data_IF_299554332672
#
_entry.id   IF_299554332672
#
_cell.length_a   1.000
_cell.length_b   1.000
_cell.length_c   1.000
_cell.angle_alpha   90.00
_cell.angle_beta   90.00
_cell.angle_gamma   90.00
#
_symmetry.space_group_name_H-M   'P 1'
#
loop_
_entity.id
_entity.type
_entity.pdbx_description
1 polymer ?
#
# COMPACT_ATOMS: atom_id res chain seq x y z
N UNK A 1 -6.77 15.69 -21.67
CA UNK A 1 -5.83 14.53 -21.13
C UNK A 1 -5.09 14.72 -20.22
N UNK A 2 -5.01 14.03 -18.98
CA UNK A 2 -4.51 13.94 -17.65
C UNK A 2 -3.18 13.67 -17.41
N UNK A 3 -2.65 14.92 -16.78
CA UNK A 3 -1.08 14.75 -16.34
C UNK A 3 -1.64 14.13 -14.85
N UNK A 4 -0.03 12.54 -15.03
CA UNK A 4 -0.05 12.05 -13.64
C UNK A 4 1.56 11.84 -13.41
N UNK A 5 2.06 11.74 -12.00
CA UNK A 5 2.83 10.98 -11.56
C UNK A 5 3.05 9.99 -10.79
N UNK A 6 3.96 9.68 -10.77
CA UNK A 6 4.16 8.39 -9.41
C UNK A 6 5.32 8.44 -9.02
N UNK A 7 5.38 8.47 -7.75
CA UNK A 7 6.86 8.33 -6.68
C UNK A 7 6.55 7.43 -5.83
N UNK A 8 7.96 6.68 -5.22
CA UNK A 8 7.96 5.07 -4.83
C UNK A 8 8.81 5.51 -3.33
N UNK A 9 8.06 5.51 -2.17
CA UNK A 9 8.89 5.59 -0.95
C UNK A 9 8.70 4.38 -0.01
N UNK A 10 9.97 4.65 0.65
CA UNK A 10 9.89 3.01 2.01
C UNK A 10 9.17 3.67 2.88
N UNK A 11 7.91 3.00 4.19
CA UNK A 11 7.38 3.37 4.81
C UNK A 11 8.33 2.77 6.17
N UNK A 12 8.86 4.48 6.39
CA UNK A 12 9.61 4.14 8.11
C UNK A 12 8.82 3.54 9.12
N UNK A 13 9.40 3.42 10.62
CA UNK A 13 8.91 2.78 11.53
C UNK A 13 7.62 3.69 12.29
N UNK A 14 7.96 4.82 11.71
CA UNK A 14 6.74 5.92 12.54
C UNK A 14 5.92 6.26 11.69
N UNK A 15 5.81 5.57 10.42
CA UNK A 15 5.07 5.24 8.97
C UNK A 15 5.48 6.89 8.26
N UNK A 16 6.59 7.43 8.14
CA UNK A 16 7.11 8.35 7.12
C UNK A 16 7.68 7.86 6.04
N UNK A 17 7.77 8.80 4.94
CA UNK A 17 8.23 7.98 3.46
C UNK A 17 9.49 8.37 3.63
N UNK A 18 10.38 7.53 3.34
CA UNK A 18 11.41 7.26 3.56
C UNK A 18 12.06 7.07 1.93
N UNK A 19 13.23 7.60 1.62
CA UNK A 19 13.72 6.97 -0.09
C UNK A 19 13.98 6.04 -0.19
N UNK A 20 13.96 4.90 -1.03
CA UNK A 20 13.72 3.99 -1.36
C UNK A 20 14.72 3.26 -2.08
N UNK A 21 16.06 3.53 -1.25
CA UNK A 21 17.38 3.36 -1.75
C UNK A 21 18.07 1.53 -1.41
N UNK A 22 16.78 0.59 -1.17
CA UNK A 22 17.01 -0.49 -1.20
C UNK A 22 17.17 -1.17 -2.57
N UNK A 23 16.66 -0.32 -3.74
CA UNK A 23 16.25 -0.60 -4.99
C UNK A 23 17.21 0.38 -5.99
N UNK A 24 17.77 -0.44 -6.86
CA UNK A 24 18.80 0.62 -7.43
C UNK A 24 18.07 0.80 -8.98
N UNK A 25 16.96 0.50 -9.30
CA UNK A 25 16.41 0.53 -10.82
C UNK A 25 14.65 -0.05 -10.21
N UNK A 26 13.73 1.23 -10.63
CA UNK A 26 12.34 0.42 -10.87
C UNK A 26 11.86 0.88 -12.24
N UNK A 27 11.26 0.07 -12.84
CA UNK A 27 10.59 -0.21 -14.03
C UNK A 27 9.17 -0.07 -14.42
N UNK A 28 8.65 0.58 -14.65
CA UNK A 28 7.32 1.30 -15.29
C UNK A 28 6.77 0.21 -16.56
N UNK A 29 5.57 -0.23 -15.98
CA UNK A 29 5.11 -1.63 -17.66
C UNK A 29 4.04 -1.00 -17.63
N UNK A 30 3.51 0.42 -18.30
CA UNK A 30 1.92 0.75 -18.62
C UNK A 30 1.60 0.25 -19.51
N UNK A 31 0.45 0.72 -19.91
CA UNK A 31 -0.47 0.24 -20.92
C UNK A 31 0.15 0.34 -22.67
N UNK A 32 -0.07 -0.67 -23.26
CA UNK A 32 0.24 -0.81 -24.32
C UNK A 32 0.09 0.24 -25.62
N UNK A 33 -1.02 1.38 -25.09
CA UNK A 33 -1.27 2.32 -25.90
C UNK A 33 -0.22 3.11 -26.03
N UNK A 34 0.52 3.32 -24.58
CA UNK A 34 2.20 4.16 -24.72
C UNK A 34 2.95 3.92 -25.82
N UNK A 35 2.93 2.43 -26.50
CA UNK A 35 4.03 2.23 -27.54
C UNK A 35 5.18 2.31 -27.00
N UNK A 36 6.13 2.62 -27.92
CA UNK A 36 7.38 2.76 -27.03
C UNK A 36 7.92 3.13 -25.56
N UNK A 37 6.97 3.69 -25.21
CA UNK A 37 6.98 4.61 -23.79
C UNK A 37 6.17 3.35 -23.10
N UNK A 38 5.86 2.12 -23.08
CA UNK A 38 5.25 1.48 -22.15
C UNK A 38 5.93 0.72 -21.39
N UNK A 39 7.13 0.53 -21.57
CA UNK A 39 8.82 0.12 -20.64
C UNK A 39 8.99 1.51 -20.50
N UNK A 40 9.31 2.14 -18.73
CA UNK A 40 10.07 3.06 -18.43
C UNK A 40 11.14 2.42 -17.82
N UNK A 41 12.44 2.80 -17.32
CA UNK A 41 12.80 2.68 -16.12
C UNK A 41 14.03 3.11 -15.53
N UNK A 42 13.97 4.09 -14.30
CA UNK A 42 13.93 4.90 -13.58
C UNK A 42 15.34 4.44 -12.41
N UNK A 43 16.69 5.01 -12.11
CA UNK A 43 17.58 4.24 -11.37
C UNK A 43 17.56 5.02 -10.15
N UNK A 44 16.92 6.32 -9.91
CA UNK A 44 17.11 7.06 -9.00
C UNK A 44 15.76 7.13 -7.78
N UNK A 45 15.77 7.13 -6.73
CA UNK A 45 14.42 7.76 -6.24
C UNK A 45 14.58 8.98 -6.10
N UNK A 46 13.15 9.23 -6.08
CA UNK A 46 11.78 8.46 -5.53
C UNK A 46 11.08 7.84 -6.79
N UNK A 47 11.86 7.40 -7.50
CA UNK A 47 11.70 7.06 -9.22
C UNK A 47 10.73 7.35 -10.29
N UNK A 48 10.82 8.74 -10.09
CA UNK A 48 9.23 9.70 -10.55
C UNK A 48 9.68 9.07 -11.93
N UNK A 49 8.31 8.69 -12.16
CA UNK A 49 7.68 9.05 -13.42
C UNK A 49 6.65 9.66 -14.24
N UNK A 50 6.40 10.35 -15.18
CA UNK A 50 5.27 11.61 -15.14
C UNK A 50 5.07 11.43 -17.11
N UNK A 51 3.95 11.16 -17.04
CA UNK A 51 3.39 11.17 -18.26
C UNK A 51 1.36 12.08 -18.43
N UNK A 52 1.11 11.64 -19.70
CA UNK A 52 -0.14 12.17 -20.08
C UNK A 52 -0.78 11.29 -20.62
N UNK A 53 -2.05 11.15 -20.30
CA UNK A 53 -3.12 9.67 -20.68
C UNK A 53 -4.55 10.13 -20.36
N UNK A 54 -5.52 9.35 -21.32
CA UNK A 54 -6.64 9.36 -21.66
C UNK A 54 -7.66 8.94 -20.44
N UNK A 55 -7.01 7.59 -20.41
CA UNK A 55 -8.22 6.35 -19.32
C UNK A 55 -7.10 6.03 -18.10
N UNK A 56 -7.88 5.40 -17.40
CA UNK A 56 -7.29 4.93 -16.30
C UNK A 56 -6.80 2.89 -16.70
N UNK A 57 -5.92 2.90 -16.35
CA UNK A 57 -5.25 1.02 -16.18
C UNK A 57 -4.88 0.53 -15.35
N UNK A 58 -4.32 -0.48 -15.26
CA UNK A 58 -3.48 -1.55 -14.33
C UNK A 58 -2.28 -1.73 -14.92
N UNK A 59 -1.61 -1.45 -14.11
CA UNK A 59 0.23 -1.90 -14.52
C UNK A 59 1.02 -2.48 -13.46
N UNK A 60 2.20 -2.70 -14.20
CA UNK A 60 3.12 -3.14 -13.50
C UNK A 60 4.08 -2.54 -12.81
N UNK A 61 4.77 -2.33 -11.16
CA UNK A 61 6.40 -1.99 -11.24
C UNK A 61 7.18 -2.83 -10.94
N UNK A 62 8.11 -3.24 -11.56
CA UNK A 62 9.08 -3.90 -11.30
C UNK A 62 10.23 -3.13 -10.49
N UNK A 63 10.93 -3.60 -8.96
CA UNK A 63 12.00 -2.66 -8.08
C UNK A 63 12.93 -4.08 -8.72
N UNK A 64 13.86 -3.59 -9.02
CA UNK A 64 15.74 -4.67 -8.93
C UNK A 64 16.12 -3.69 -7.56
N UNK A 65 16.28 -5.02 -6.92
CA UNK A 65 16.67 -4.56 -5.15
C UNK A 65 18.46 -4.35 -5.68
N UNK A 66 19.44 -3.79 -4.72
CA UNK A 66 20.87 -3.42 -4.95
C UNK A 66 21.25 -4.79 -5.00
N UNK A 67 22.70 -4.89 -5.59
CA UNK A 67 23.06 -5.90 -5.91
C UNK A 67 22.36 -6.77 -6.91
N UNK A 68 21.15 -6.47 -7.66
CA UNK A 68 20.55 -7.29 -8.78
C UNK A 68 20.32 -9.05 -8.29
N UNK A 69 20.58 -9.58 -7.01
CA UNK A 69 20.01 -10.91 -6.93
C UNK A 69 19.00 -11.54 -7.98
N UNK A 70 19.37 -12.40 -8.82
CA UNK A 70 19.02 -13.53 -9.98
C UNK A 70 17.49 -13.65 -9.20
N UNK A 71 16.59 -13.22 -9.96
CA UNK A 71 15.34 -13.96 -9.13
C UNK A 71 14.99 -12.78 -8.14
N UNK A 72 15.38 -11.77 -7.80
CA UNK A 72 14.91 -10.74 -6.35
C UNK A 72 14.30 -9.48 -6.89
N UNK A 73 14.08 -9.45 -7.91
CA UNK A 73 13.20 -8.27 -8.44
C UNK A 73 11.45 -8.33 -8.10
N UNK A 74 10.86 -7.38 -7.76
CA UNK A 74 9.85 -7.10 -6.76
C UNK A 74 9.08 -7.03 -7.84
N UNK A 75 7.66 -7.25 -7.91
CA UNK A 75 7.13 -6.74 -9.14
C UNK A 75 5.47 -6.79 -8.42
N UNK A 76 5.07 -5.41 -8.40
CA UNK A 76 4.12 -4.26 -7.74
C UNK A 76 2.72 -4.10 -8.65
N UNK A 77 1.60 -4.93 -8.62
CA UNK A 77 0.71 -4.21 -9.58
C UNK A 77 -0.35 -3.18 -8.34
N UNK A 78 -0.36 -1.81 -9.89
CA UNK A 78 -0.74 -0.88 -9.41
C UNK A 78 -1.73 -0.36 -10.14
N UNK A 79 -3.12 -0.35 -9.58
CA UNK A 79 -4.06 0.61 -10.71
C UNK A 79 -3.79 2.15 -10.55
N UNK A 80 -4.15 2.86 -11.88
CA UNK A 80 -3.62 3.86 -11.81
C UNK A 80 -5.37 4.81 -12.54
N UNK A 81 -5.65 5.29 -11.12
CA UNK A 81 -7.31 5.67 -11.23
C UNK A 81 -7.04 7.29 -11.02
N UNK A 82 -8.16 7.85 -11.25
CA UNK A 82 -8.45 9.50 -11.26
C UNK A 82 -9.52 9.87 -10.27
N UNK A 83 -10.08 8.27 -9.39
CA UNK A 83 -11.07 8.69 -8.45
C UNK A 83 -10.67 9.48 -7.62
N UNK A 84 -9.13 9.88 -7.32
CA UNK A 84 -8.57 10.96 -5.80
C UNK A 84 -7.37 11.69 -7.02
N UNK A 85 -7.62 13.34 -6.28
CA UNK A 85 -6.07 13.77 -7.08
C UNK A 85 -4.91 13.09 -6.91
N UNK A 86 -4.81 12.98 -5.13
CA UNK A 86 -3.70 11.77 -5.12
C UNK A 86 -4.03 10.86 -4.45
N UNK A 87 -3.52 9.72 -4.57
CA UNK A 87 -3.80 8.59 -3.55
C UNK A 87 -2.36 7.73 -3.00
N UNK A 88 -2.25 6.92 -2.51
CA UNK A 88 -1.16 6.02 -2.23
C UNK A 88 -2.04 4.75 -2.12
N UNK A 89 -0.42 3.77 -2.01
CA UNK A 89 -0.98 2.43 -2.28
C UNK A 89 0.39 2.19 -2.14
N UNK A 90 -0.15 1.19 -0.52
CA UNK A 90 1.34 0.20 0.13
C UNK A 90 1.34 -1.20 -0.48
N UNK A 91 2.63 -1.48 -0.33
CA UNK A 91 2.80 -2.86 -0.79
C UNK A 91 3.92 -3.34 0.50
N UNK A 92 3.75 -4.35 0.73
CA UNK A 92 4.83 -5.66 1.68
C UNK A 92 5.32 -6.37 0.91
N UNK A 93 6.51 -5.96 0.85
CA UNK A 93 7.74 -6.92 0.36
C UNK A 93 8.58 -7.77 1.05
N UNK A 94 9.13 -8.48 0.56
CA UNK A 94 10.28 -9.60 1.61
C UNK A 94 10.98 -10.02 0.77
N UNK A 95 12.30 -9.79 1.56
CA UNK A 95 13.80 -10.34 0.91
C UNK A 95 14.05 -11.92 1.52
N UNK A 96 14.58 -12.70 1.11
CA UNK A 96 14.77 -13.67 1.49
C UNK A 96 16.23 -13.87 1.34
N UNK A 97 16.84 -14.52 2.18
CA UNK A 97 18.56 -13.98 2.36
C UNK A 97 19.23 -12.77 1.34
N UNK A 98 19.02 -11.69 1.65
CA UNK A 98 19.08 -10.44 1.09
C UNK A 98 20.95 -11.03 1.28
N UNK A 99 21.74 -10.10 0.21
CA UNK A 99 22.99 -9.95 0.09
C UNK A 99 23.25 -8.66 1.44
N UNK A 100 24.64 -8.66 1.64
CA UNK A 100 25.04 -7.94 2.82
C UNK A 100 24.79 -6.71 2.36
N UNK A 101 25.14 -5.97 0.83
CA UNK A 101 24.76 -4.58 0.75
C UNK A 101 23.12 -4.09 0.47
N UNK A 102 22.44 -5.24 -0.22
CA UNK A 102 20.84 -4.85 0.21
C UNK A 102 20.63 -5.20 2.01
N UNK A 103 21.23 -5.98 2.98
CA UNK A 103 20.80 -5.67 4.35
C UNK A 103 21.09 -4.71 4.88
N UNK A 104 22.02 -4.36 4.28
CA UNK A 104 22.87 -2.85 5.03
C UNK A 104 21.85 -1.88 4.88
N UNK A 105 21.14 -1.64 3.31
CA UNK A 105 20.02 -0.44 2.67
C UNK A 105 18.68 -0.48 3.55
N UNK A 106 18.05 -2.12 3.80
CA UNK A 106 17.13 -2.25 4.51
C UNK A 106 17.36 -1.89 5.83
N UNK A 107 18.81 -1.84 6.79
CA UNK A 107 18.56 -1.56 8.30
C UNK A 107 18.50 -0.07 8.12
N UNK A 108 18.64 0.59 7.32
CA UNK A 108 18.50 2.08 7.11
C UNK A 108 16.57 2.38 7.37
N UNK A 109 16.43 2.02 6.53
CA UNK A 109 14.51 1.61 6.08
C UNK A 109 14.18 1.25 7.79
N UNK A 110 14.44 1.14 9.17
CA UNK A 110 14.01 0.49 10.21
C UNK A 110 14.68 -0.60 10.74
N UNK A 111 14.58 -1.19 11.89
CA UNK A 111 14.34 -2.49 12.16
C UNK A 111 14.03 -3.73 11.19
N UNK A 112 14.92 -4.21 10.46
CA UNK A 112 14.22 -5.49 9.47
C UNK A 112 13.73 -6.30 10.68
N UNK A 113 12.19 -6.60 10.94
CA UNK A 113 12.20 -7.14 11.92
C UNK A 113 13.08 -8.47 11.88
N UNK A 114 13.56 -9.30 12.87
CA UNK A 114 14.28 -10.38 12.70
C UNK A 114 13.78 -11.25 12.26
N UNK A 115 13.62 -11.66 11.32
CA UNK A 115 12.80 -12.96 10.58
C UNK A 115 14.44 -13.91 10.48
N UNK A 116 14.61 -14.62 11.84
CA UNK A 116 15.62 -15.52 11.63
C UNK A 116 14.73 -16.19 10.93
N UNK A 117 15.45 -16.81 9.19
CA UNK A 117 15.37 -18.42 9.01
C UNK A 117 13.62 -18.96 9.44
N UNK A 118 13.18 -18.86 8.22
CA UNK A 118 12.33 -19.78 7.85
C UNK A 118 10.84 -19.72 8.83
N UNK A 119 10.11 -19.17 8.44
CA UNK A 119 8.49 -19.01 8.78
C UNK A 119 7.33 -18.98 7.23
N UNK A 120 6.90 -19.91 7.06
CA UNK A 120 5.94 -20.03 6.00
C UNK A 120 5.31 -18.76 5.51
N UNK A 121 4.86 -18.92 4.35
CA UNK A 121 4.65 -17.32 3.95
C UNK A 121 2.84 -17.38 4.43
N UNK A 122 2.63 -16.19 5.19
CA UNK A 122 1.25 -15.74 5.21
C UNK A 122 0.68 -15.08 3.98
N UNK A 123 -0.38 -15.76 3.37
CA UNK A 123 -0.98 -15.56 1.64
C UNK A 123 -1.47 -14.04 1.91
N UNK A 124 -1.51 -12.96 0.72
CA UNK A 124 -1.90 -11.77 1.63
C UNK A 124 -3.78 -11.62 1.27
N UNK A 125 -4.06 -10.95 1.88
CA UNK A 125 -5.40 -11.32 1.98
C UNK A 125 -6.09 -10.09 2.46
N UNK A 126 -6.47 -8.98 1.54
CA UNK A 126 -8.34 -8.44 1.79
C UNK A 126 -7.73 -7.43 2.83
N UNK A 127 -6.87 -6.59 3.31
CA UNK A 127 -6.66 -5.90 4.34
C UNK A 127 -7.17 -4.55 4.17
N UNK A 128 -7.30 -4.29 3.05
CA UNK A 128 -8.48 -2.77 3.06
C UNK A 128 -9.49 -2.52 3.72
N UNK A 129 -10.56 -3.70 3.87
CA UNK A 129 -11.94 -3.81 5.00
C UNK A 129 -11.43 -4.18 6.18
N UNK A 130 -10.18 -4.56 6.81
CA UNK A 130 -10.10 -5.33 8.09
C UNK A 130 -9.52 -3.94 9.09
N UNK A 131 -9.68 -2.95 8.91
CA UNK A 131 -9.34 -2.45 9.80
C UNK A 131 -10.61 -1.78 10.72
N UNK A 132 -11.40 -1.37 10.08
CA UNK A 132 -12.77 -0.95 10.64
C UNK A 132 -13.68 -1.83 11.18
N UNK A 133 -13.49 -3.00 10.73
CA UNK A 133 -13.96 -5.06 10.79
C UNK A 133 -13.20 -5.03 12.34
N UNK A 134 -12.24 -5.19 12.58
CA UNK A 134 -11.29 -5.37 13.43
C UNK A 134 -11.64 -4.50 14.64
N UNK A 135 -11.94 -2.76 14.07
CA UNK A 135 -11.99 -1.96 15.20
C UNK A 135 -13.47 -2.16 16.29
N UNK A 136 -14.29 -2.69 15.42
CA UNK A 136 -15.76 -3.21 15.52
C UNK A 136 -15.84 -4.91 16.71
N UNK A 137 -15.23 -5.51 15.70
CA UNK A 137 -15.28 -7.10 16.43
C UNK A 137 -14.53 -7.40 17.66
N UNK A 138 -13.06 -5.55 18.05
CA UNK A 138 -12.26 -6.01 19.27
C UNK A 138 -13.22 -5.11 19.99
N UNK A 139 -13.98 -4.22 19.88
CA UNK A 139 -14.80 -3.46 21.07
C UNK A 139 -15.78 -3.96 21.42
N UNK A 140 -16.65 -4.56 20.32
CA UNK A 140 -18.26 -5.03 20.62
C UNK A 140 -18.16 -5.18 21.91
N UNK A 141 -20.09 -5.55 22.74
CA UNK A 141 -20.34 -5.72 23.61
C UNK A 141 -21.32 -6.54 23.40
N UNK A 142 -21.50 -7.92 24.64
CA UNK A 142 -22.90 -8.40 23.68
C UNK A 142 -24.08 -7.78 23.13
N UNK A 143 -24.26 -7.06 23.84
CA UNK A 143 -26.13 -5.99 23.04
C UNK A 143 -25.22 -5.61 21.77
N UNK A 144 -24.27 -5.26 21.04
CA UNK A 144 -23.53 -5.19 19.78
C UNK A 144 -24.13 -6.00 18.66
N UNK A 145 -24.92 -5.32 18.15
CA UNK A 145 -25.54 -5.80 17.14
C UNK A 145 -24.58 -6.47 14.91
N UNK A 146 -24.43 -7.00 14.99
CA UNK A 146 -23.34 -7.25 13.71
C UNK A 146 -23.67 -8.33 12.85
N UNK A 147 -24.28 -7.94 11.70
CA UNK A 147 -24.16 -8.87 10.41
C UNK A 147 -22.89 -9.09 9.34
N UNK A 148 -22.59 -10.02 8.77
CA UNK A 148 -22.00 -10.07 8.33
C UNK A 148 -22.26 -11.33 6.78
N UNK A 149 -22.96 -10.29 5.82
CA UNK A 149 -22.94 -11.13 4.54
C UNK A 149 -21.63 -11.25 3.59
N UNK A 150 -21.11 -12.23 3.77
CA UNK A 150 -19.91 -12.65 3.11
C UNK A 150 -20.22 -12.45 1.57
N UNK A 151 -21.06 -13.58 1.09
CA UNK A 151 -21.38 -13.62 -0.23
C UNK A 151 -21.75 -12.58 -1.14
N UNK A 152 -22.55 -11.55 -0.73
CA UNK A 152 -22.54 -9.93 -1.17
C UNK A 152 -21.65 -9.10 -0.87
N UNK A 153 -20.99 -9.33 0.51
CA UNK A 153 -19.53 -8.40 0.83
C UNK A 153 -19.96 -7.41 1.64
N UNK A 154 -21.17 -7.52 1.72
CA UNK A 154 -21.57 -6.50 2.93
C UNK A 154 -21.59 -6.83 4.63
N UNK A 155 -21.42 -5.71 5.38
CA UNK A 155 -21.12 -5.72 6.60
C UNK A 155 -21.87 -4.75 7.23
N UNK A 156 -23.20 -5.24 8.13
CA UNK A 156 -24.35 -4.55 8.64
C UNK A 156 -23.65 -4.19 10.01
N UNK A 157 -23.79 -2.76 10.44
CA UNK A 157 -23.42 -2.33 11.76
C UNK A 157 -25.13 -1.92 12.65
N UNK A 158 -25.34 -2.02 13.61
CA UNK A 158 -26.57 -1.49 14.59
C UNK A 158 -25.80 -0.20 15.13
N UNK A 159 -26.02 0.99 14.77
CA UNK A 159 -25.16 1.93 15.20
C UNK A 159 -25.72 2.10 16.75
N UNK A 160 -27.10 1.79 16.77
CA UNK A 160 -27.68 2.17 18.20
C UNK A 160 -27.01 0.77 19.14
N UNK A 161 -26.91 0.33 18.50
CA UNK A 161 -26.23 -0.64 19.66
C UNK A 161 -24.65 -1.16 19.98
N UNK A 162 -23.81 0.08 19.32
CA UNK A 162 -22.15 -0.05 19.63
C UNK A 162 -22.42 0.86 21.51
N UNK A 163 -21.48 0.21 22.12
CA UNK A 163 -20.48 1.13 23.07
C UNK A 163 -20.27 2.32 22.78
N UNK A 164 -20.21 3.86 23.94
CA UNK A 164 -19.56 4.70 23.73
C UNK A 164 -18.04 4.78 23.30
N UNK A 165 -17.67 3.98 24.05
CA UNK A 165 -15.90 3.76 23.49
C UNK A 165 -15.94 3.69 21.74
N UNK A 166 -17.10 2.75 21.72
CA UNK A 166 -16.30 2.08 20.09
C UNK A 166 -17.12 3.30 19.24
N UNK A 167 -17.96 3.75 19.21
CA UNK A 167 -18.96 5.02 18.81
C UNK A 167 -17.44 6.46 18.54
N UNK A 168 -17.32 6.72 19.71
CA UNK A 168 -15.93 7.68 20.16
C UNK A 168 -14.74 6.95 19.33
N UNK A 169 -14.12 5.99 19.25
CA UNK A 169 -13.27 5.31 18.06
C UNK A 169 -13.70 5.66 16.69
N UNK A 170 -14.52 5.37 16.47
CA UNK A 170 -15.35 5.54 14.90
C UNK A 170 -15.07 6.77 14.82
N UNK A 171 -15.40 7.78 15.71
CA UNK A 171 -15.96 9.29 15.13
C UNK A 171 -14.24 9.94 15.20
N UNK A 172 -13.74 9.60 16.17
CA UNK A 172 -11.98 10.16 16.28
C UNK A 172 -10.97 9.50 14.99
N UNK A 173 -11.74 8.27 14.31
CA UNK A 173 -10.95 7.77 13.19
C UNK A 173 -11.73 8.18 11.87
N UNK A 174 -12.83 8.48 11.70
CA UNK A 174 -13.87 9.20 10.72
C UNK A 174 -12.76 10.80 10.61
N UNK A 175 -13.03 11.51 12.01
CA UNK A 175 -12.16 12.98 12.02
C UNK A 175 -11.39 13.04 11.59
N UNK A 176 -9.92 11.79 11.80
CA UNK A 176 -8.55 12.39 11.38
C UNK A 176 -8.21 11.98 10.00
N UNK A 177 -9.64 11.55 9.16
CA UNK A 177 -9.34 11.37 7.70
C UNK A 177 -10.39 11.83 6.85
N UNK A 178 -11.47 12.84 7.50
CA UNK A 178 -12.53 13.99 6.88
C UNK A 178 -11.75 15.22 7.04
N UNK A 179 -10.37 15.50 5.87
CA UNK A 179 -9.96 16.98 6.27
C UNK A 179 -10.94 17.74 5.99
N UNK A 180 -11.87 18.85 7.41
CA UNK A 180 -12.76 19.45 6.98
C UNK A 180 -12.81 20.48 6.01
N UNK A 181 -11.61 20.83 4.79
CA UNK A 181 -11.64 22.19 4.23
C UNK A 181 -12.38 21.23 2.64
N UNK A 182 -12.68 20.60 2.82
CA UNK A 182 -13.42 20.22 1.46
C UNK A 182 -14.82 20.56 1.62
N UNK A 183 -15.92 21.02 2.69
CA UNK A 183 -17.02 21.15 2.45
C UNK A 183 -17.02 22.27 2.94
N UNK A 184 -17.14 23.58 2.28
CA UNK A 184 -17.70 24.80 1.93
C UNK A 184 -18.06 25.38 0.96
#
# INVERSE_FOLDING_TARGET
MRAWDIQIFLVGPDGEDMPANCFEKATYLLHESFGKRAKQSFKQPPFTIREKGWGEFDMQIILTPVGAPKGGDQTLSHDLNFQNERYESTHSVTFRNPKPELLERLKESGPAGEAVNGAPAAKPEKKRQKANRNMVHDNKSEETYTKNDVENGEFHVDLYTLPDQLIKMLWDFTEKRVDMSTVA
#
